data_IF_356512890623
#
_entry.id   IF_356512890623
#
_cell.length_a   1.000
_cell.length_b   1.000
_cell.length_c   1.000
_cell.angle_alpha   90.00
_cell.angle_beta   90.00
_cell.angle_gamma   90.00
#
_symmetry.space_group_name_H-M   'P 1'
#
loop_
_entity.id
_entity.type
_entity.pdbx_description
1 polymer ?
#
# COMPACT_ATOMS: atom_id res chain seq x y z
N UNK A 1 -32.10 3.31 -14.07
CA UNK A 1 -32.03 1.55 -13.89
C UNK A 1 -32.56 1.63 -12.63
N UNK A 2 -32.65 0.76 -12.04
CA UNK A 2 -33.70 0.54 -10.30
C UNK A 2 -32.71 1.12 -9.45
N UNK A 3 -32.03 0.99 -9.35
CA UNK A 3 -31.09 2.29 -8.51
C UNK A 3 -31.13 3.34 -8.67
N UNK A 4 -31.62 4.62 -9.69
CA UNK A 4 -32.14 5.53 -9.83
C UNK A 4 -33.73 5.76 -9.01
N UNK A 5 -34.27 5.08 -9.25
CA UNK A 5 -35.96 5.49 -8.36
C UNK A 5 -35.82 6.13 -7.10
N UNK A 6 -36.45 6.99 -7.29
CA UNK A 6 -36.73 7.64 -6.27
C UNK A 6 -36.82 6.94 -4.71
N UNK A 7 -37.68 5.98 -4.85
CA UNK A 7 -38.30 5.14 -3.67
C UNK A 7 -37.10 4.24 -3.49
N UNK A 8 -36.20 3.84 -4.00
CA UNK A 8 -35.10 2.56 -4.16
C UNK A 8 -33.83 3.85 -3.46
N UNK A 9 -33.77 5.05 -3.77
CA UNK A 9 -33.07 6.12 -3.22
C UNK A 9 -33.78 6.15 -2.34
N UNK A 10 -34.98 6.20 -1.88
CA UNK A 10 -35.21 6.42 -0.33
C UNK A 10 -35.20 5.43 1.08
N UNK A 11 -34.96 4.00 -0.11
CA UNK A 11 -35.34 3.07 0.95
C UNK A 11 -33.71 2.57 0.74
N UNK A 12 -32.79 2.56 0.49
CA UNK A 12 -30.79 2.90 0.63
C UNK A 12 -30.65 3.89 1.32
N UNK A 13 -31.36 5.05 1.67
CA UNK A 13 -31.05 6.18 2.47
C UNK A 13 -31.46 5.91 4.15
N UNK A 14 -32.10 5.04 4.58
CA UNK A 14 -33.07 4.60 5.21
C UNK A 14 -31.67 3.28 6.28
N UNK A 15 -31.31 2.53 5.31
CA UNK A 15 -30.73 1.68 5.54
C UNK A 15 -29.26 2.42 5.78
N UNK A 16 -28.66 3.53 5.49
CA UNK A 16 -27.28 3.98 5.43
C UNK A 16 -27.39 4.83 7.16
N UNK A 17 -28.60 5.05 7.11
CA UNK A 17 -29.10 5.94 8.36
C UNK A 17 -29.07 4.82 9.70
N UNK A 18 -29.86 3.85 9.42
CA UNK A 18 -30.36 2.76 10.70
C UNK A 18 -28.60 1.80 10.90
N UNK A 19 -27.57 1.89 9.56
CA UNK A 19 -26.25 1.63 9.96
C UNK A 19 -25.39 2.29 10.68
N UNK A 20 -25.74 3.74 10.48
CA UNK A 20 -24.79 4.85 11.02
C UNK A 20 -24.82 4.63 12.72
N UNK A 21 -26.49 4.97 12.76
CA UNK A 21 -27.06 5.42 14.02
C UNK A 21 -26.40 3.85 15.15
N UNK A 22 -26.40 2.48 14.50
CA UNK A 22 -25.73 1.28 14.79
C UNK A 22 -23.99 1.46 15.18
N UNK A 23 -23.44 2.20 14.08
CA UNK A 23 -21.94 2.40 14.12
C UNK A 23 -21.78 3.42 15.32
N UNK A 24 -22.41 4.37 15.34
CA UNK A 24 -21.92 5.56 16.45
C UNK A 24 -21.97 4.91 17.77
N UNK A 25 -23.07 4.19 17.95
CA UNK A 25 -23.14 2.95 19.48
C UNK A 25 -22.13 2.64 19.86
N UNK A 26 -21.69 1.52 18.90
CA UNK A 26 -21.06 0.12 18.71
C UNK A 26 -19.88 0.86 18.64
N UNK A 27 -19.37 2.06 17.99
CA UNK A 27 -17.89 2.29 17.91
C UNK A 27 -17.62 2.85 19.56
N UNK A 28 -18.22 3.62 20.01
CA UNK A 28 -18.24 3.87 21.68
C UNK A 28 -17.89 2.59 22.34
N UNK A 29 -18.63 1.26 22.37
CA UNK A 29 -18.16 0.29 23.60
C UNK A 29 -16.82 -0.34 22.85
N UNK A 30 -16.37 -0.16 21.39
CA UNK A 30 -15.05 -0.20 20.69
C UNK A 30 -14.13 0.14 21.65
N UNK A 31 -13.89 1.45 21.66
CA UNK A 31 -13.26 2.82 22.27
C UNK A 31 -13.27 2.57 23.26
N UNK A 32 -13.59 2.17 24.34
CA UNK A 32 -14.45 1.79 25.84
C UNK A 32 -13.40 0.44 25.85
N UNK A 33 -13.16 -0.33 25.28
CA UNK A 33 -12.29 -1.43 25.87
C UNK A 33 -11.20 -2.07 26.91
N UNK A 34 -11.13 -2.19 27.85
CA UNK A 34 -10.16 -1.76 28.77
C UNK A 34 -9.48 -3.53 29.18
N UNK A 35 -8.48 -3.85 29.81
CA UNK A 35 -7.68 -5.22 30.59
C UNK A 35 -8.54 -5.56 31.16
N UNK A 36 -9.05 -6.76 31.26
CA UNK A 36 -9.72 -7.74 31.48
C UNK A 36 -11.54 -7.54 31.09
N UNK A 37 -11.95 -6.87 30.17
CA UNK A 37 -12.85 -6.84 29.77
C UNK A 37 -13.44 -8.29 28.95
N UNK A 38 -14.61 -9.15 28.71
CA UNK A 38 -14.67 -9.86 28.04
C UNK A 38 -15.12 -9.76 26.36
N UNK A 39 -14.35 -10.33 25.16
CA UNK A 39 -14.34 -10.33 24.05
C UNK A 39 -16.00 -10.62 23.47
N UNK A 40 -16.26 -11.91 24.17
CA UNK A 40 -17.56 -13.03 24.04
C UNK A 40 -18.56 -12.17 24.28
N UNK A 41 -18.65 -11.30 25.32
CA UNK A 41 -19.87 -10.26 25.76
C UNK A 41 -20.18 -9.49 24.90
N UNK A 42 -19.10 -8.54 24.50
CA UNK A 42 -18.91 -7.50 23.81
C UNK A 42 -19.78 -8.20 22.47
N UNK A 43 -18.69 -9.14 21.84
CA UNK A 43 -19.40 -9.72 20.33
C UNK A 43 -20.71 -9.81 20.34
N UNK A 44 -21.23 -10.15 21.83
CA UNK A 44 -22.96 -10.86 21.24
C UNK A 44 -23.39 -9.37 21.65
N UNK A 45 -23.05 -8.59 22.77
CA UNK A 45 -23.82 -7.23 22.49
C UNK A 45 -24.11 -6.41 21.44
N UNK A 46 -22.99 -6.25 20.74
CA UNK A 46 -23.01 -5.89 19.35
C UNK A 46 -23.46 -6.90 18.12
N UNK A 47 -23.21 -7.52 18.22
CA UNK A 47 -24.57 -8.66 17.41
C UNK A 47 -25.82 -8.90 17.25
N UNK A 48 -26.64 -8.69 19.12
CA UNK A 48 -27.92 -8.06 19.14
C UNK A 48 -28.27 -7.03 19.01
N UNK A 49 -27.58 -5.46 19.16
CA UNK A 49 -28.16 -4.58 18.70
C UNK A 49 -27.76 -4.30 17.27
N UNK A 50 -27.14 -5.08 16.44
CA UNK A 50 -27.24 -4.96 14.51
C UNK A 50 -28.46 -5.64 14.50
N UNK A 51 -28.84 -7.09 14.97
CA UNK A 51 -30.48 -7.34 14.46
C UNK A 51 -31.43 -6.39 15.33
N UNK A 52 -31.58 -5.93 16.35
CA UNK A 52 -32.74 -5.11 16.69
C UNK A 52 -32.35 -3.75 15.67
N UNK A 53 -32.11 -3.00 15.44
CA UNK A 53 -31.38 -2.49 14.97
C UNK A 53 -31.90 -2.70 13.18
N UNK A 54 -31.61 -3.69 12.68
CA UNK A 54 -32.76 -3.91 11.02
C UNK A 54 -33.54 -4.96 11.19
N UNK A 55 -34.11 -5.37 12.49
CA UNK A 55 -35.73 -6.23 12.47
C UNK A 55 -36.80 -5.21 11.90
N UNK A 56 -36.59 -4.04 11.61
CA UNK A 56 -38.18 -3.27 11.02
C UNK A 56 -38.03 -2.87 9.80
N UNK A 57 -36.37 -3.06 9.11
CA UNK A 57 -36.55 -3.05 7.92
C UNK A 57 -36.89 -4.50 6.74
N UNK A 58 -38.01 -3.97 6.64
CA UNK A 58 -38.16 -4.78 5.56
C UNK A 58 -37.26 -4.87 4.25
N UNK A 59 -37.53 -5.85 3.13
CA UNK A 59 -36.54 -6.56 2.31
C UNK A 59 -35.30 -6.68 2.55
N UNK A 60 -34.74 -6.36 4.04
CA UNK A 60 -33.41 -6.90 4.55
C UNK A 60 -33.19 -7.67 5.19
N UNK A 61 -32.43 -8.63 5.04
CA UNK A 61 -32.34 -10.06 5.71
C UNK A 61 -31.47 -9.85 6.79
N UNK A 62 -31.80 -9.26 8.22
CA UNK A 62 -31.39 -9.10 9.50
C UNK A 62 -29.86 -10.15 9.30
N UNK A 63 -30.40 -11.25 9.49
CA UNK A 63 -29.44 -12.39 9.74
C UNK A 63 -28.47 -12.46 8.90
N UNK A 64 -28.72 -12.30 7.41
CA UNK A 64 -27.56 -11.94 6.51
C UNK A 64 -26.89 -11.05 7.04
N UNK A 65 -26.88 -9.80 7.85
CA UNK A 65 -26.16 -8.83 8.14
C UNK A 65 -25.32 -9.33 9.39
N UNK A 66 -26.23 -9.77 10.37
CA UNK A 66 -25.24 -10.84 11.71
C UNK A 66 -24.14 -11.91 11.35
N UNK A 67 -24.45 -12.61 9.80
CA UNK A 67 -23.68 -13.70 9.43
C UNK A 67 -22.51 -12.41 9.07
N UNK A 68 -22.59 -11.66 8.38
CA UNK A 68 -21.52 -10.63 7.39
C UNK A 68 -20.90 -10.03 8.84
N UNK A 69 -21.04 -9.58 10.40
CA UNK A 69 -20.40 -9.32 11.34
C UNK A 69 -20.11 -10.25 12.14
N UNK A 70 -20.62 -11.37 11.60
CA UNK A 70 -19.54 -12.17 12.69
C UNK A 70 -18.47 -12.80 12.10
N UNK A 71 -18.48 -13.19 10.41
CA UNK A 71 -17.22 -13.13 9.43
C UNK A 71 -16.48 -12.25 9.76
N UNK A 72 -16.81 -10.78 9.89
CA UNK A 72 -15.81 -10.07 9.94
C UNK A 72 -15.25 -10.02 11.31
N UNK A 73 -15.90 -10.53 12.42
CA UNK A 73 -15.61 -10.38 13.88
C UNK A 73 -14.30 -11.66 13.76
N UNK A 74 -14.68 -12.78 13.37
CA UNK A 74 -13.97 -13.35 13.37
C UNK A 74 -12.62 -13.52 12.69
N UNK A 75 -12.53 -13.00 11.50
CA UNK A 75 -11.54 -13.09 10.13
C UNK A 75 -10.60 -11.42 10.51
N UNK A 76 -10.88 -10.55 11.09
CA UNK A 76 -10.40 -9.33 11.68
C UNK A 76 -10.16 -8.57 12.74
N UNK A 77 -11.15 -8.74 13.08
CA UNK A 77 -11.17 -7.90 14.80
C UNK A 77 -11.29 -8.61 16.01
N UNK A 78 -11.53 -10.06 15.93
CA UNK A 78 -11.44 -11.01 17.17
C UNK A 78 -9.69 -10.77 17.69
N UNK A 79 -8.74 -11.25 17.04
CA UNK A 79 -7.31 -11.45 17.36
C UNK A 79 -7.08 -9.49 18.02
N UNK A 80 -7.45 -8.38 17.69
CA UNK A 80 -7.22 -7.46 17.52
C UNK A 80 -7.71 -6.68 18.94
N UNK A 81 -8.90 -7.15 19.06
CA UNK A 81 -9.86 -7.04 20.75
C UNK A 81 -8.71 -7.69 21.59
N UNK A 82 -8.64 -9.35 21.52
CA UNK A 82 -8.29 -10.00 23.00
C UNK A 82 -6.76 -9.41 23.10
N UNK A 83 -6.24 -8.78 21.96
CA UNK A 83 -5.19 -8.15 22.38
C UNK A 83 -5.11 -7.00 23.37
N UNK A 84 -6.17 -5.90 22.73
CA UNK A 84 -6.65 -5.06 23.36
C UNK A 84 -6.90 -5.18 25.22
N UNK A 85 -7.63 -6.15 25.00
CA UNK A 85 -7.95 -6.64 26.46
C UNK A 85 -6.92 -7.56 27.43
N UNK A 86 -6.20 -7.99 26.72
CA UNK A 86 -4.78 -8.29 27.60
C UNK A 86 -3.99 -7.56 27.54
N UNK A 87 -3.45 -6.33 27.27
CA UNK A 87 -2.20 -5.29 27.11
C UNK A 87 -2.98 -4.14 27.31
N UNK A 88 -4.41 -3.89 27.11
CA UNK A 88 -4.22 -2.58 26.91
C UNK A 88 -4.16 -1.76 25.40
N UNK A 89 -4.50 -0.33 25.14
CA UNK A 89 -4.48 0.19 24.40
C UNK A 89 -2.99 0.84 24.11
N UNK A 90 -1.87 -0.35 24.08
CA UNK A 90 -0.66 0.32 24.08
C UNK A 90 -0.08 -0.07 22.74
N UNK A 91 0.85 0.27 22.37
CA UNK A 91 1.20 0.09 20.93
C UNK A 91 3.10 -0.45 21.50
N UNK A 92 2.76 -1.36 20.87
CA UNK A 92 4.51 -2.40 21.22
C UNK A 92 4.76 -2.54 19.56
N UNK A 93 6.30 -2.27 19.34
CA UNK A 93 6.97 -2.22 18.27
C UNK A 93 7.59 -3.41 18.06
N UNK A 94 7.48 -4.06 17.24
CA UNK A 94 8.24 -5.57 17.21
C UNK A 94 9.53 -5.42 15.80
N UNK A 95 10.55 -5.35 16.39
CA UNK A 95 11.68 -5.00 15.30
C UNK A 95 12.45 -6.87 15.00
N UNK A 96 11.65 -6.47 13.33
CA UNK A 96 11.84 -7.26 12.55
C UNK A 96 13.25 -8.10 12.36
N UNK A 97 13.48 -9.18 12.29
CA UNK A 97 14.88 -10.03 12.12
C UNK A 97 15.02 -10.77 11.28
N UNK A 98 15.98 -10.70 9.89
CA UNK A 98 16.36 -11.90 9.17
C UNK A 98 17.23 -13.14 9.97
N UNK A 99 16.93 -13.91 9.02
CA UNK A 99 17.84 -15.63 9.44
C UNK A 99 18.72 -15.35 10.19
N UNK A 100 19.67 -14.28 9.82
CA UNK A 100 20.53 -14.03 10.19
C UNK A 100 21.12 -13.14 11.80
N UNK A 101 20.02 -12.49 12.26
CA UNK A 101 19.87 -11.99 13.17
C UNK A 101 20.13 -10.32 12.46
N UNK A 102 20.42 -9.99 11.48
CA UNK A 102 19.89 -8.66 11.26
C UNK A 102 18.80 -7.93 11.40
N UNK A 103 18.69 -6.70 11.68
CA UNK A 103 17.44 -6.00 12.04
C UNK A 103 17.04 -5.49 10.35
N UNK A 104 15.59 -6.15 9.84
CA UNK A 104 15.15 -6.14 8.93
C UNK A 104 13.85 -4.50 8.55
N UNK A 105 13.40 -4.27 9.91
CA UNK A 105 12.54 -2.90 9.55
C UNK A 105 11.57 -3.42 11.14
N UNK A 106 10.50 -2.71 11.55
CA UNK A 106 9.59 -3.31 11.84
C UNK A 106 8.41 -3.09 12.01
N UNK A 107 7.20 -3.68 12.63
CA UNK A 107 6.13 -3.68 12.78
C UNK A 107 5.37 -3.59 14.29
N UNK A 108 3.94 -3.24 13.88
CA UNK A 108 2.84 -2.81 14.97
C UNK A 108 1.49 -3.46 14.01
N UNK A 109 1.32 -4.51 15.97
CA UNK A 109 0.57 -6.23 15.34
C UNK A 109 -0.77 -5.01 15.77
N UNK A 110 -0.91 -3.75 17.40
CA UNK A 110 -2.48 -3.25 17.29
C UNK A 110 -2.33 -2.13 15.96
N UNK A 111 -1.65 -1.68 15.26
CA UNK A 111 -2.02 -0.30 14.29
C UNK A 111 -1.68 -0.42 13.40
N UNK A 112 -1.85 -1.45 11.78
CA UNK A 112 -1.18 -1.46 10.74
C UNK A 112 -0.53 -0.26 10.29
N UNK A 113 0.96 -0.09 9.55
CA UNK A 113 0.96 1.08 9.33
C UNK A 113 0.71 1.66 8.29
N UNK A 114 -0.31 1.29 7.56
CA UNK A 114 -1.21 2.19 6.69
C UNK A 114 -1.97 2.70 6.95
N UNK A 115 -2.65 2.39 8.09
CA UNK A 115 -3.82 3.16 8.99
C UNK A 115 -3.10 4.86 9.24
N UNK A 116 -1.59 4.34 9.66
CA UNK A 116 -1.03 5.76 10.53
C UNK A 116 -0.30 6.75 9.33
N UNK A 117 -0.09 5.77 8.22
CA UNK A 117 0.83 6.53 6.70
C UNK A 117 -0.66 7.34 6.41
N UNK A 118 -2.18 6.67 6.06
CA UNK A 118 -3.12 7.22 5.28
C UNK A 118 -3.66 8.56 6.43
N UNK A 119 -3.41 8.70 7.70
CA UNK A 119 -4.01 9.48 8.18
C UNK A 119 -2.69 10.32 8.43
N UNK A 120 -1.46 10.07 8.43
CA UNK A 120 -0.57 11.34 8.64
C UNK A 120 0.27 11.80 7.92
N UNK A 121 0.58 10.75 6.95
CA UNK A 121 1.79 11.26 5.51
C UNK A 121 1.11 10.75 4.48
N UNK A 122 -0.22 10.82 4.24
CA UNK A 122 -0.60 10.90 2.71
C UNK A 122 0.22 11.31 1.82
N UNK A 123 0.54 12.66 1.83
CA UNK A 123 1.36 13.38 0.97
C UNK A 123 2.21 12.79 0.39
N UNK A 124 3.15 12.27 1.56
CA UNK A 124 4.32 11.56 1.85
C UNK A 124 4.60 10.11 0.84
N UNK A 125 3.13 9.80 0.98
CA UNK A 125 3.06 8.44 0.29
C UNK A 125 2.56 8.66 -1.28
N UNK A 126 2.25 9.67 -1.27
CA UNK A 126 1.73 9.60 -2.44
C UNK A 126 3.14 10.76 -3.42
N UNK A 127 4.01 11.23 -2.82
CA UNK A 127 5.30 11.27 -3.55
C UNK A 127 5.63 10.19 -3.55
N UNK A 128 5.83 9.37 -2.89
CA UNK A 128 6.66 7.86 -3.48
C UNK A 128 5.89 7.45 -3.99
N UNK A 129 4.70 7.02 -4.65
CA UNK A 129 4.02 6.28 -5.86
C UNK A 129 3.89 6.78 -6.64
N UNK A 130 4.26 8.23 -7.10
CA UNK A 130 4.42 9.08 -8.12
C UNK A 130 5.77 8.83 -8.25
N UNK A 131 6.96 8.65 -7.67
CA UNK A 131 8.31 7.94 -7.91
C UNK A 131 8.70 6.77 -8.16
N UNK A 132 7.18 5.68 -7.65
CA UNK A 132 7.07 4.65 -8.60
C UNK A 132 6.42 4.42 -9.78
N UNK A 133 5.48 4.99 -9.85
CA UNK A 133 5.02 5.07 -11.05
C UNK A 133 6.06 5.49 -12.25
N UNK A 134 6.87 7.13 -12.23
CA UNK A 134 7.82 7.20 -13.22
C UNK A 134 9.01 6.51 -13.34
N UNK A 135 9.04 5.34 -12.29
CA UNK A 135 10.24 4.24 -12.64
C UNK A 135 9.15 3.47 -13.40
N UNK A 136 8.27 3.14 -13.29
CA UNK A 136 7.82 1.69 -14.02
C UNK A 136 7.71 2.32 -15.19
N UNK A 137 6.80 3.88 -15.71
CA UNK A 137 7.09 4.45 -16.68
C UNK A 137 8.31 4.49 -17.59
N UNK A 138 9.40 4.42 -17.12
CA UNK A 138 11.09 4.31 -17.33
C UNK A 138 11.50 3.26 -17.99
N UNK A 139 10.75 2.01 -17.49
CA UNK A 139 11.58 0.78 -17.57
C UNK A 139 10.76 0.58 -18.51
N UNK A 140 9.02 0.77 -18.77
CA UNK A 140 8.63 0.61 -20.16
C UNK A 140 9.32 1.43 -21.17
N UNK A 141 9.91 2.65 -21.18
CA UNK A 141 10.12 3.22 -22.37
C UNK A 141 11.28 2.65 -22.77
N UNK A 142 12.71 2.11 -21.88
CA UNK A 142 13.82 1.45 -22.44
C UNK A 142 13.39 -0.22 -22.50
N UNK A 143 12.07 -0.85 -22.50
CA UNK A 143 11.78 -2.21 -23.03
C UNK A 143 11.78 -1.60 -24.51
N UNK A 144 10.82 -0.76 -24.93
CA UNK A 144 10.45 -0.09 -26.09
C UNK A 144 11.54 0.05 -26.87
N UNK A 145 12.18 1.09 -26.58
CA UNK A 145 13.36 1.17 -26.99
C UNK A 145 14.08 0.34 -27.21
N UNK A 146 14.49 -0.78 -26.46
CA UNK A 146 15.40 -2.19 -26.74
C UNK A 146 14.87 -2.70 -27.85
N UNK A 147 13.42 -2.70 -27.68
CA UNK A 147 12.56 -3.57 -29.23
C UNK A 147 12.39 -3.10 -29.93
N UNK A 148 12.24 -1.83 -30.53
CA UNK A 148 12.31 -1.04 -31.39
C UNK A 148 13.79 -1.04 -32.26
N UNK A 149 15.29 -1.06 -31.49
CA UNK A 149 16.23 -0.88 -31.91
C UNK A 149 17.19 -2.38 -32.28
N UNK A 150 16.14 -3.50 -31.40
CA UNK A 150 16.74 -4.78 -31.83
C UNK A 150 16.50 -5.51 -32.79
N UNK A 151 16.38 -4.92 -34.38
CA UNK A 151 16.19 -6.04 -35.15
C UNK A 151 16.77 -6.45 -35.68
N UNK A 152 16.62 -6.34 -37.32
CA UNK A 152 17.77 -6.74 -38.23
C UNK A 152 19.36 -6.66 -38.13
N UNK A 153 19.24 -5.11 -37.78
CA UNK A 153 20.17 -4.25 -37.43
C UNK A 153 20.20 -3.92 -36.25
N UNK A 154 20.55 -4.98 -35.22
CA UNK A 154 20.98 -4.74 -33.35
C UNK A 154 21.77 -3.75 -33.51
N UNK A 155 21.75 -2.53 -32.80
CA UNK A 155 22.29 -1.20 -32.59
C UNK A 155 22.55 -1.61 -31.05
N UNK A 156 21.86 -2.50 -30.39
CA UNK A 156 23.04 -2.86 -29.34
C UNK A 156 24.23 -4.11 -29.14
N UNK A 157 23.94 -4.42 -30.18
CA UNK A 157 25.05 -5.74 -30.64
C UNK A 157 26.42 -5.53 -30.10
N UNK A 158 27.19 -4.54 -30.66
CA UNK A 158 28.32 -4.46 -29.71
C UNK A 158 28.27 -3.85 -28.43
N UNK A 159 26.83 -2.91 -27.66
CA UNK A 159 27.05 -2.72 -26.64
C UNK A 159 26.48 -3.83 -25.27
N UNK A 160 26.43 -5.31 -26.07
CA UNK A 160 26.18 -5.99 -25.34
C UNK A 160 27.03 -6.98 -24.35
N UNK A 161 27.09 -7.31 -22.69
CA UNK A 161 27.97 -7.95 -22.55
C UNK A 161 27.87 -9.56 -22.71
N UNK A 162 29.07 -10.14 -22.20
CA UNK A 162 29.38 -11.34 -22.89
C UNK A 162 27.60 -12.31 -22.56
N UNK A 163 27.06 -12.05 -21.30
CA UNK A 163 25.85 -12.41 -21.05
C UNK A 163 24.57 -11.83 -21.59
N UNK A 164 24.99 -11.12 -22.98
CA UNK A 164 23.34 -10.46 -23.48
C UNK A 164 22.77 -9.28 -22.73
N UNK A 165 23.39 -8.73 -21.53
CA UNK A 165 23.30 -7.90 -20.91
C UNK A 165 23.84 -6.38 -21.60
N UNK A 166 22.72 -5.19 -21.65
CA UNK A 166 23.18 -4.14 -21.98
C UNK A 166 23.68 -3.40 -20.58
N UNK A 167 24.21 -2.74 -20.79
CA UNK A 167 24.91 -2.38 -19.33
C UNK A 167 25.92 -0.59 -19.31
N UNK A 168 25.90 -0.25 -18.29
CA UNK A 168 26.24 1.53 -18.43
C UNK A 168 27.58 1.73 -18.79
N UNK A 169 28.23 0.18 -18.26
CA UNK A 169 29.68 0.23 -18.37
C UNK A 169 30.07 -0.06 -20.21
N UNK A 170 29.36 -1.47 -20.83
CA UNK A 170 29.65 -1.30 -22.14
C UNK A 170 28.67 -0.05 -23.12
N UNK A 171 27.60 0.42 -22.53
CA UNK A 171 27.21 1.32 -23.07
C UNK A 171 28.43 2.37 -23.68
N UNK A 172 29.06 2.95 -22.38
CA UNK A 172 29.76 4.10 -22.49
C UNK A 172 31.21 3.42 -22.97
N UNK A 173 31.20 2.19 -22.83
CA UNK A 173 32.69 1.33 -24.02
C UNK A 173 32.45 2.26 -25.61
N UNK A 174 30.98 1.61 -26.20
CA UNK A 174 30.79 1.28 -27.13
C UNK A 174 30.73 2.91 -27.38
N UNK A 175 30.19 3.67 -26.86
CA UNK A 175 30.01 5.55 -27.40
C UNK A 175 31.24 5.97 -27.56
N UNK A 176 32.68 5.51 -26.89
CA UNK A 176 33.65 6.36 -26.57
C UNK A 176 34.42 5.82 -28.43
N UNK A 177 34.04 4.66 -28.57
CA UNK A 177 34.66 3.82 -29.71
C UNK A 177 34.08 4.67 -30.81
N UNK A 178 32.73 4.61 -30.85
CA UNK A 178 32.26 5.29 -32.39
C UNK A 178 31.81 6.94 -32.13
N UNK A 179 32.67 7.49 -31.16
CA UNK A 179 32.10 8.92 -30.82
C UNK A 179 33.36 9.43 -32.36
N UNK A 180 32.07 10.26 -32.88
CA UNK A 180 33.09 11.37 -34.14
C UNK A 180 33.02 10.42 -35.52
N UNK A 181 32.40 9.18 -35.86
CA UNK A 181 32.11 8.90 -37.14
C UNK A 181 31.34 9.08 -37.49
N UNK A 182 30.95 9.26 -38.96
CA UNK A 182 29.36 9.75 -39.33
C UNK A 182 29.09 8.66 -39.69
N UNK A 183 29.51 7.31 -39.78
CA UNK A 183 28.58 5.78 -40.33
C UNK A 183 28.09 5.33 -39.16
N UNK A 184 28.23 6.09 -37.77
CA UNK A 184 27.47 5.68 -36.92
C UNK A 184 26.43 6.20 -36.14
N UNK A 185 26.25 7.42 -36.77
CA UNK A 185 25.20 8.53 -36.09
C UNK A 185 24.59 7.96 -35.36
N UNK A 186 23.22 7.22 -35.82
CA UNK A 186 22.10 6.34 -35.66
C UNK A 186 22.45 5.84 -34.43
N UNK A 187 23.16 4.78 -34.51
CA UNK A 187 23.73 3.56 -32.98
C UNK A 187 23.81 4.82 -31.79
N UNK A 188 24.90 5.72 -32.46
CA UNK A 188 25.63 6.64 -31.35
C UNK A 188 24.02 7.50 -30.53
N UNK A 189 23.07 7.85 -31.23
CA UNK A 189 22.01 9.16 -30.65
C UNK A 189 21.04 7.31 -29.60
N UNK A 190 20.91 6.41 -30.34
CA UNK A 190 20.15 5.17 -28.88
C UNK A 190 20.71 4.98 -28.15
N UNK A 191 22.59 4.84 -28.38
CA UNK A 191 23.09 4.38 -27.24
C UNK A 191 22.91 5.38 -26.21
N UNK A 192 23.09 6.76 -26.12
CA UNK A 192 23.06 7.87 -25.63
C UNK A 192 21.34 7.90 -24.60
N UNK A 193 20.71 7.60 -25.60
CA UNK A 193 19.32 7.77 -25.01
C UNK A 193 19.21 6.82 -23.95
N UNK A 194 19.31 5.18 -24.20
CA UNK A 194 19.56 4.38 -23.35
C UNK A 194 20.27 4.51 -21.98
N UNK A 195 22.01 4.53 -22.34
CA UNK A 195 22.79 5.26 -21.59
C UNK A 195 21.62 6.35 -20.37
N UNK A 196 20.89 7.66 -20.70
CA UNK A 196 20.60 8.25 -20.31
C UNK A 196 19.26 7.79 -19.41
N UNK A 197 18.74 6.84 -19.48
CA UNK A 197 17.48 6.39 -19.18
C UNK A 197 17.85 5.10 -18.58
N UNK A 198 19.41 4.50 -18.22
CA UNK A 198 19.84 3.79 -16.93
C UNK A 198 20.22 4.96 -16.10
N UNK A 199 20.70 5.87 -16.41
CA UNK A 199 21.01 6.53 -14.97
C UNK A 199 19.64 7.57 -14.45
N UNK A 200 18.76 8.08 -15.19
CA UNK A 200 17.61 8.08 -14.48
C UNK A 200 16.85 6.78 -13.69
N UNK A 201 16.85 6.02 -14.10
CA UNK A 201 16.62 4.70 -12.92
C UNK A 201 17.52 4.76 -11.92
N UNK A 202 19.27 5.07 -12.21
CA UNK A 202 19.64 4.89 -11.25
C UNK A 202 19.29 5.57 -10.23
N UNK A 203 19.62 7.13 -10.37
CA UNK A 203 18.42 8.30 -9.79
C UNK A 203 16.95 7.96 -9.07
N UNK A 204 16.23 7.32 -10.17
CA UNK A 204 14.67 7.32 -9.09
C UNK A 204 14.91 6.04 -8.01
N UNK A 205 15.93 5.05 -8.36
CA UNK A 205 15.98 3.86 -7.20
C UNK A 205 16.22 4.40 -6.30
N UNK A 206 16.95 5.41 -5.76
CA UNK A 206 18.41 6.32 -5.11
C UNK A 206 17.16 7.30 -3.95
N UNK A 207 16.49 7.81 -5.16
CA UNK A 207 15.46 8.89 -4.70
C UNK A 207 14.21 8.08 -3.65
N UNK A 208 13.59 7.17 -4.34
CA UNK A 208 12.42 5.88 -3.79
C UNK A 208 13.06 5.51 -2.84
N UNK A 209 14.30 4.89 -2.73
CA UNK A 209 15.11 4.16 -1.41
C UNK A 209 14.89 5.32 -0.18
N UNK A 210 15.54 6.68 -0.39
CA UNK A 210 15.58 7.73 0.39
C UNK A 210 14.26 8.25 1.10
N UNK A 211 13.15 8.21 0.63
CA UNK A 211 11.53 8.44 0.64
C UNK A 211 11.01 7.67 1.43
N UNK A 212 11.40 5.85 1.33
CA UNK A 212 11.08 5.35 2.01
C UNK A 212 11.78 4.96 3.10
N UNK A 213 12.90 5.54 3.48
CA UNK A 213 13.62 5.50 4.78
C UNK A 213 13.10 6.54 5.34
N UNK A 214 12.84 7.34 4.76
CA UNK A 214 12.46 9.13 5.37
C UNK A 214 10.93 8.80 5.93
N UNK A 215 10.23 8.23 5.41
CA UNK A 215 8.80 7.48 5.85
C UNK A 215 8.73 7.01 6.72
N UNK A 216 9.84 5.69 6.87
CA UNK A 216 10.10 5.04 7.93
C UNK A 216 10.09 5.77 8.98
N UNK A 217 11.48 6.34 8.99
CA UNK A 217 11.70 6.80 10.26
C UNK A 217 10.54 7.90 10.62
N UNK A 218 9.81 8.81 10.33
CA UNK A 218 8.94 9.57 10.31
C UNK A 218 7.65 8.67 10.84
N UNK A 219 7.13 7.22 10.30
CA UNK A 219 6.36 7.02 11.40
C UNK A 219 6.66 6.45 12.49
N UNK A 220 8.04 5.83 12.68
CA UNK A 220 8.98 5.29 13.71
C UNK A 220 8.24 6.46 14.84
N UNK A 221 8.66 7.54 15.02
CA UNK A 221 8.60 8.22 15.22
C UNK A 221 7.06 8.92 15.74
N UNK A 222 5.92 9.08 15.07
CA UNK A 222 4.21 8.95 15.07
C UNK A 222 3.97 8.23 16.23
N UNK A 223 4.47 6.73 15.65
CA UNK A 223 4.07 5.76 16.53
C UNK A 223 4.49 5.70 18.33
N UNK A 224 5.78 6.49 18.01
CA UNK A 224 6.29 6.60 19.77
C UNK A 224 5.49 7.60 20.66
N UNK A 225 5.04 8.62 19.30
CA UNK A 225 4.15 9.73 19.84
C UNK A 225 2.99 9.56 20.04
N UNK A 226 1.96 8.56 19.53
CA UNK A 226 0.60 8.12 19.84
C UNK A 226 0.08 7.90 21.01
N UNK A 227 -0.81 8.88 21.15
CA UNK A 227 -1.22 8.57 22.37
C UNK A 227 -3.00 7.64 22.04
N UNK A 228 -3.20 6.97 23.46
CA UNK A 228 -4.78 6.42 23.41
C UNK A 228 -5.96 6.94 22.69
N UNK A 229 -5.74 8.39 23.01
CA UNK A 229 -7.03 8.99 22.04
C UNK A 229 -6.68 9.24 20.61
N UNK A 230 -5.84 9.28 19.79
CA UNK A 230 -5.50 9.05 18.67
C UNK A 230 -5.51 7.97 18.11
#
# INVERSE_FOLDING_TARGET
TIFEHSEFKTYSGKIEKVFDDWQKRNIEILKGIKIGDKPKEMIFNISEDILESFAKLELIDKYGIYQHLMSYWSETMQDDVYMVVVNGWKIEINILRSKKGKETGWDCDLIPKKIVINQYFSTEQESLDNLQNELETLNQDKETLEEENSGDEDLYAEARSDAGKITKKELSKRIKEIKGDSEFTDELKVLQEYLNLISKEADLKKQIKEAESNLDKQLLTKYKALSENE
#
